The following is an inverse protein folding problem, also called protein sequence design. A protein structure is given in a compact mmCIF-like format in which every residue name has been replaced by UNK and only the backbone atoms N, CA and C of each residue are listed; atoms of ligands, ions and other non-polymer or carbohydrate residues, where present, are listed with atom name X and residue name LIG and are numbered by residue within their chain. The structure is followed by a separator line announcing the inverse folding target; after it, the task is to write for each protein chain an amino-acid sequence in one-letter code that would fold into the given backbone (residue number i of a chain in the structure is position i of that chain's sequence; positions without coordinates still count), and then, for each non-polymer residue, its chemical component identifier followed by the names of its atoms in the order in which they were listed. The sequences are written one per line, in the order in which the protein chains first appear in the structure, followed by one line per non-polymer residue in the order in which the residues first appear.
data_IF_950842726333
#
_entry.id   IF_950842726333
#
_cell.length_a   1.000
_cell.length_b   1.000
_cell.length_c   1.000
_cell.angle_alpha   90.00
_cell.angle_beta   90.00
_cell.angle_gamma   90.00
#
_symmetry.space_group_name_H-M   'P 1'
#
loop_
_entity.id
_entity.type
_entity.pdbx_description
1 polymer ?
#
# COMPACT_ATOMS: atom_id res chain seq x y z
N UNK A 1 -17.63 3.11 17.78
CA UNK A 1 -15.79 3.57 17.13
C UNK A 1 -16.72 5.00 16.05
N UNK A 2 -16.21 5.92 16.18
CA UNK A 2 -16.31 6.75 14.59
C UNK A 2 -15.25 7.19 14.63
N UNK A 3 -14.54 6.26 13.34
CA UNK A 3 -13.36 6.33 12.63
C UNK A 3 -14.18 7.50 11.30
N UNK A 4 -13.34 8.71 11.10
CA UNK A 4 -13.54 10.08 9.78
C UNK A 4 -11.99 9.95 9.58
N UNK A 5 -11.92 10.34 8.29
CA UNK A 5 -10.57 10.72 7.73
C UNK A 5 -9.45 11.62 7.87
N UNK A 6 -10.21 12.37 9.09
CA UNK A 6 -9.75 13.49 10.19
C UNK A 6 -8.55 13.21 10.41
N UNK A 7 -8.87 11.54 11.20
CA UNK A 7 -7.75 10.78 12.51
C UNK A 7 -6.28 10.81 12.64
N UNK A 8 -5.79 11.17 10.83
CA UNK A 8 -4.47 11.72 11.10
C UNK A 8 -3.72 13.14 12.22
N UNK A 9 -4.67 13.75 12.34
CA UNK A 9 -4.76 15.02 13.19
C UNK A 9 -4.86 14.74 14.57
N UNK A 10 -6.19 13.79 14.95
CA UNK A 10 -6.86 13.75 16.44
C UNK A 10 -6.52 12.55 16.87
N UNK A 11 -6.16 11.85 16.10
CA UNK A 11 -5.18 10.10 17.32
C UNK A 11 -4.54 10.62 18.17
N UNK A 12 -3.62 11.46 18.24
CA UNK A 12 -2.72 11.61 19.27
C UNK A 12 -3.29 12.45 20.37
N UNK A 13 -4.55 12.63 20.68
CA UNK A 13 -4.94 13.28 21.50
C UNK A 13 -5.51 12.44 22.95
N UNK A 14 -6.01 11.50 22.31
CA UNK A 14 -6.67 10.73 23.39
C UNK A 14 -6.28 9.32 23.18
N UNK A 15 -5.02 8.21 23.85
CA UNK A 15 -4.76 7.06 23.75
C UNK A 15 -5.67 6.28 25.28
N UNK A 16 -6.66 5.74 25.08
CA UNK A 16 -7.04 4.81 26.40
C UNK A 16 -8.27 4.33 26.09
N UNK A 17 -8.77 3.12 27.01
CA UNK A 17 -9.91 2.84 27.16
C UNK A 17 -10.99 3.43 27.87
N UNK A 18 -12.46 3.95 26.73
CA UNK A 18 -13.46 4.59 26.84
C UNK A 18 -14.54 3.96 27.48
N UNK A 19 -14.45 2.75 28.39
CA UNK A 19 -15.35 2.23 28.87
C UNK A 19 -14.93 0.89 29.87
N UNK A 20 -14.46 -0.19 29.07
CA UNK A 20 -13.71 -1.16 30.29
C UNK A 20 -12.08 -1.11 29.56
N UNK A 21 -11.20 -1.06 30.49
CA UNK A 21 -10.07 -1.22 29.91
C UNK A 21 -9.71 -3.22 30.16
N UNK A 22 -10.65 -4.14 30.60
CA UNK A 22 -10.40 -5.86 30.27
C UNK A 22 -11.26 -6.36 28.66
N UNK A 23 -11.51 -5.59 28.04
CA UNK A 23 -11.39 -5.51 26.30
C UNK A 23 -10.12 -6.29 25.87
N UNK A 24 -10.12 -7.26 24.90
CA UNK A 24 -8.58 -7.47 24.27
C UNK A 24 -8.83 -6.63 23.00
N UNK A 25 -7.87 -6.00 22.73
CA UNK A 25 -6.99 -5.24 22.34
C UNK A 25 -6.66 -5.76 20.44
N UNK A 26 -6.70 -7.03 20.58
CA UNK A 26 -6.43 -8.13 19.45
C UNK A 26 -7.72 -8.67 19.08
N UNK A 27 -7.80 -8.26 17.68
CA UNK A 27 -8.99 -9.43 16.79
C UNK A 27 -8.68 -9.76 15.58
N UNK A 28 -9.33 -10.53 15.58
CA UNK A 28 -9.76 -10.55 13.69
C UNK A 28 -10.38 -10.30 13.30
N UNK A 29 -10.50 -9.65 11.94
CA UNK A 29 -11.27 -8.90 10.94
C UNK A 29 -11.09 -9.64 9.73
N UNK A 30 -12.69 -9.72 9.27
CA UNK A 30 -12.44 -10.39 8.02
C UNK A 30 -12.71 -9.02 6.87
N UNK A 31 -12.03 -8.97 6.01
CA UNK A 31 -11.70 -8.34 4.88
C UNK A 31 -11.70 -9.22 3.14
N UNK A 32 -12.90 -8.86 2.80
CA UNK A 32 -13.02 -9.61 1.22
C UNK A 32 -12.66 -11.03 1.06
N UNK A 33 -13.08 -11.84 2.28
CA UNK A 33 -12.59 -13.64 3.13
C UNK A 33 -11.33 -13.18 3.00
N UNK A 34 -10.52 -12.67 3.16
CA UNK A 34 -9.66 -13.03 4.02
C UNK A 34 -9.53 -12.50 5.56
N UNK A 35 -8.99 -13.72 6.72
CA UNK A 35 -9.32 -13.13 7.88
C UNK A 35 -7.81 -12.71 8.46
N UNK A 36 -7.54 -11.64 8.99
CA UNK A 36 -6.45 -10.55 9.44
C UNK A 36 -6.28 -10.04 11.11
N UNK A 37 -5.29 -10.80 11.28
CA UNK A 37 -4.83 -10.16 12.80
C UNK A 37 -4.48 -8.37 13.20
N UNK A 38 -5.45 -8.02 13.95
CA UNK A 38 -5.55 -6.67 13.98
C UNK A 38 -5.68 -6.46 15.43
N UNK A 39 -3.81 -5.20 16.02
CA UNK A 39 -4.17 -4.57 17.50
C UNK A 39 -4.25 -3.45 17.74
N UNK A 40 -5.39 -3.24 17.94
CA UNK A 40 -5.53 -1.94 18.16
C UNK A 40 -5.11 -0.90 19.57
N UNK A 41 -4.29 -1.67 19.52
CA UNK A 41 -3.28 -0.80 20.80
C UNK A 41 -2.18 -0.64 20.01
N UNK A 42 -1.43 -1.27 19.55
CA UNK A 42 0.04 -1.43 19.08
C UNK A 42 0.22 -1.23 17.65
N UNK A 43 -1.00 -1.31 17.17
CA UNK A 43 -0.52 -1.59 15.16
C UNK A 43 -0.63 -0.10 15.13
N UNK A 44 -0.13 0.03 14.12
CA UNK A 44 -0.55 1.83 13.43
C UNK A 44 -1.71 2.15 12.54
N UNK A 45 -2.22 2.93 13.07
CA UNK A 45 -3.54 3.56 12.72
C UNK A 45 -4.40 2.88 14.04
N UNK A 46 -5.30 2.02 13.38
CA UNK A 46 -6.57 1.27 14.00
C UNK A 46 -6.32 0.29 14.28
N UNK A 47 -4.48 -0.38 13.77
CA UNK A 47 -4.45 -1.75 14.10
C UNK A 47 -4.29 -2.40 12.36
N UNK A 48 -4.78 -1.79 11.41
CA UNK A 48 -4.90 -1.71 10.08
C UNK A 48 -5.15 -0.90 8.90
N UNK A 49 -4.81 -0.97 7.83
CA UNK A 49 -5.16 0.40 7.34
C UNK A 49 -6.44 -0.21 6.25
N UNK A 50 -7.55 -0.44 6.71
CA UNK A 50 -8.96 -0.04 6.19
C UNK A 50 -9.55 1.17 4.96
N UNK A 51 -8.49 1.87 4.54
CA UNK A 51 -8.92 2.37 3.70
C UNK A 51 -8.31 2.35 2.40
N UNK A 52 -7.81 1.08 2.67
CA UNK A 52 -7.20 0.52 0.88
C UNK A 52 -7.81 -0.70 1.12
N UNK A 53 -9.11 -1.49 1.57
CA UNK A 53 -9.54 -2.14 1.31
C UNK A 53 -10.11 -2.58 -0.09
N UNK A 54 -10.87 -1.85 -0.77
CA UNK A 54 -10.80 -2.17 -2.52
C UNK A 54 -10.05 -1.95 -3.32
N UNK A 55 -9.04 -1.43 -2.76
CA UNK A 55 -8.18 -1.40 -3.61
C UNK A 55 -7.01 -2.46 -3.53
N UNK A 56 -6.78 -3.12 -2.26
CA UNK A 56 -6.15 -4.32 -2.40
C UNK A 56 -7.31 -5.28 -2.98
N UNK A 57 -8.63 -5.05 -2.98
CA UNK A 57 -9.48 -6.17 -3.72
C UNK A 57 -9.21 -5.96 -5.33
N UNK A 58 -8.97 -4.78 -5.92
CA UNK A 58 -8.24 -4.86 -7.27
C UNK A 58 -7.34 -5.37 -7.62
N UNK A 59 -6.08 -5.62 -7.27
CA UNK A 59 -4.75 -6.34 -7.16
C UNK A 59 -5.12 -7.51 -7.22
N UNK A 60 -5.90 -8.05 -6.20
CA UNK A 60 -6.73 -9.66 -6.43
C UNK A 60 -7.58 -10.06 -7.48
N UNK A 61 -7.97 -9.33 -8.44
CA UNK A 61 -8.87 -9.64 -9.58
C UNK A 61 -7.83 -9.54 -11.19
N UNK A 62 -6.62 -9.29 -10.52
CA UNK A 62 -5.45 -8.95 -11.51
C UNK A 62 -4.08 -10.27 -11.35
N UNK A 63 -3.93 -10.04 -10.42
CA UNK A 63 -2.92 -11.64 -9.37
C UNK A 63 -2.64 -12.41 -9.95
N UNK A 64 -4.00 -13.58 -10.73
CA UNK A 64 -3.79 -14.58 -11.84
C UNK A 64 -2.65 -14.76 -12.23
N UNK A 65 -1.94 -16.10 -11.81
CA UNK A 65 -0.96 -16.20 -12.20
C UNK A 65 0.26 -15.81 -12.50
N UNK A 66 0.51 -14.27 -11.76
CA UNK A 66 1.37 -13.45 -11.62
C UNK A 66 2.45 -13.42 -11.01
N UNK A 67 3.64 -13.18 -10.71
CA UNK A 67 4.99 -12.92 -9.84
C UNK A 67 4.76 -11.60 -9.75
N UNK A 68 4.23 -10.94 -7.94
CA UNK A 68 3.75 -10.10 -7.50
C UNK A 68 4.86 -9.41 -6.61
N UNK A 69 5.23 -8.42 -6.38
CA UNK A 69 6.03 -7.77 -5.42
C UNK A 69 4.99 -6.66 -4.57
N UNK A 70 5.05 -6.83 -3.30
CA UNK A 70 4.68 -5.54 -2.24
C UNK A 70 5.78 -4.82 -1.52
N UNK A 71 6.03 -3.66 -2.09
CA UNK A 71 6.55 -2.84 -1.13
C UNK A 71 5.61 -2.51 -0.48
N UNK A 72 6.73 -1.84 0.66
CA UNK A 72 6.12 -1.11 1.81
C UNK A 72 5.12 -1.76 2.31
N UNK A 73 4.98 -3.37 2.46
CA UNK A 73 3.84 -4.26 2.70
C UNK A 73 3.65 -4.27 4.01
N UNK A 74 4.26 -3.48 5.12
CA UNK A 74 3.31 -3.79 6.46
C UNK A 74 2.88 -5.00 6.99
N UNK A 75 1.85 -5.00 7.08
CA UNK A 75 1.44 -6.47 7.73
C UNK A 75 0.95 -7.29 6.20
N UNK A 76 1.68 -7.36 5.38
CA UNK A 76 1.05 -7.94 4.00
C UNK A 76 0.03 -7.70 3.45
N UNK A 77 -1.12 -6.97 3.48
CA UNK A 77 -2.49 -6.45 2.92
C UNK A 77 -2.61 -6.93 1.34
N UNK A 78 -1.65 -5.88 0.62
CA UNK A 78 -1.81 -6.30 -0.74
C UNK A 78 -0.88 -7.90 -1.19
N UNK A 79 -0.09 -7.91 -0.76
CA UNK A 79 0.45 -9.19 -0.92
C UNK A 79 -0.38 -10.58 -0.64
N UNK A 80 -1.11 -10.14 0.82
CA UNK A 80 -2.24 -11.67 0.75
C UNK A 80 -3.11 -11.41 0.18
N UNK A 81 -3.43 -10.43 -0.49
CA UNK A 81 -4.81 -10.27 -1.53
C UNK A 81 -4.55 -10.62 -3.06
N UNK A 82 -3.01 -10.18 -3.38
CA UNK A 82 -2.40 -10.61 -4.51
C UNK A 82 -2.72 -12.53 -4.55
N UNK A 83 -1.70 -13.19 -3.63
CA UNK A 83 -2.09 -14.46 -3.24
C UNK A 83 -3.01 -15.50 -3.27
N UNK A 84 -4.37 -14.74 -2.23
CA UNK A 84 -5.84 -15.44 -2.74
C UNK A 84 -6.15 -14.68 -3.86
N UNK A 85 -6.20 -14.08 -4.68
CA UNK A 85 -6.06 -13.74 -6.42
C UNK A 85 -5.56 -14.91 -6.83
N UNK A 86 -5.09 -16.04 -6.67
CA UNK A 86 -4.23 -16.89 -7.31
C UNK A 86 -2.59 -16.41 -8.19
N UNK A 87 -1.87 -15.37 -7.43
CA UNK A 87 -1.16 -15.46 -8.01
C UNK A 87 0.36 -16.34 -8.21
N UNK A 88 1.23 -16.54 -9.14
CA UNK A 88 2.03 -17.52 -8.89
C UNK A 88 3.12 -17.52 -7.96
N UNK A 89 3.27 -16.71 -7.45
CA UNK A 89 4.33 -15.81 -6.35
C UNK A 89 4.10 -14.71 -5.84
N UNK A 90 4.28 -14.31 -4.57
CA UNK A 90 4.21 -12.97 -3.85
C UNK A 90 5.70 -12.98 -2.67
N UNK A 91 6.05 -11.66 -3.32
CA UNK A 91 7.38 -11.18 -2.04
C UNK A 91 6.46 -9.96 -1.52
N UNK A 92 6.60 -10.02 -0.12
CA UNK A 92 6.36 -8.74 0.95
C UNK A 92 7.88 -7.98 1.10
N UNK A 93 7.95 -6.62 0.87
CA UNK A 93 9.10 -6.23 1.17
C UNK A 93 8.72 -4.95 1.93
N UNK A 94 9.35 -4.89 3.40
CA UNK A 94 9.10 -4.11 4.44
C UNK A 94 10.55 -4.05 5.16
N UNK A 95 10.91 -2.91 5.84
CA UNK A 95 11.95 -2.66 6.74
C UNK A 95 11.45 -3.16 8.18
N UNK A 96 10.59 -2.97 8.67
CA UNK A 96 9.43 -3.94 9.69
C UNK A 96 9.74 -5.09 9.93
N UNK A 97 10.60 -5.79 10.70
CA UNK A 97 10.36 -7.49 10.90
C UNK A 97 9.16 -7.57 11.86
N UNK A 98 8.47 -6.31 12.37
CA UNK A 98 7.45 -7.10 13.55
C UNK A 98 5.96 -6.88 12.09
N UNK A 99 5.91 -5.93 11.42
CA UNK A 99 5.06 -5.83 10.80
C UNK A 99 5.29 -7.28 9.68
N UNK A 100 6.50 -7.62 9.32
CA UNK A 100 6.53 -8.92 8.14
C UNK A 100 5.73 -10.00 9.11
N UNK A 101 6.28 -9.98 10.74
CA UNK A 101 6.09 -11.57 11.39
C UNK A 101 4.91 -11.63 11.45
N UNK A 102 3.74 -10.35 11.24
CA UNK A 102 2.62 -10.55 11.32
C UNK A 102 1.76 -10.93 10.32
N UNK A 103 2.49 -10.34 9.39
CA UNK A 103 2.12 -10.62 7.97
C UNK A 103 2.12 -12.13 7.57
N UNK A 104 3.20 -12.37 8.33
CA UNK A 104 3.09 -14.49 7.71
C UNK A 104 2.15 -14.70 9.04
N UNK A 105 1.63 -14.65 10.22
CA UNK A 105 0.53 -15.22 10.87
C UNK A 105 -0.47 -15.05 10.42
N UNK A 106 -0.52 -13.65 9.82
CA UNK A 106 -1.96 -13.82 8.81
C UNK A 106 -1.82 -14.48 7.45
N UNK A 107 -0.84 -14.82 6.40
CA UNK A 107 -0.50 -16.06 5.99
C UNK A 107 -0.89 -17.11 6.13
N UNK A 108 -0.39 -17.70 7.40
CA UNK A 108 -0.52 -18.54 8.07
C UNK A 108 -2.32 -18.65 8.02
N UNK A 109 -3.02 -18.25 8.65
CA UNK A 109 -4.58 -17.90 9.38
C UNK A 109 -5.23 -18.28 7.87
N UNK A 110 -4.62 -17.64 6.09
CA UNK A 110 -5.53 -18.10 5.72
C UNK A 110 -4.85 -19.24 4.55
N UNK A 111 -3.88 -19.61 4.93
CA UNK A 111 -3.71 -21.21 4.36
C UNK A 111 -2.40 -20.68 3.27
N UNK A 112 -2.03 -19.60 2.88
CA UNK A 112 -0.98 -18.96 2.05
C UNK A 112 0.16 -18.48 2.16
N UNK A 113 0.61 -19.11 3.48
CA UNK A 113 2.38 -18.83 3.62
C UNK A 113 2.85 -19.76 2.82
N UNK A 114 2.67 -20.83 1.97
CA UNK A 114 3.57 -21.19 1.07
C UNK A 114 3.75 -20.30 -0.20
N UNK A 115 2.82 -19.20 -0.51
CA UNK A 115 2.70 -18.37 -1.44
C UNK A 115 3.51 -17.29 -1.18
N UNK A 116 3.57 -17.07 -0.63
CA UNK A 116 4.32 -15.54 -0.01
C UNK A 116 5.35 -15.66 0.68
N UNK A 117 6.44 -15.07 -0.21
CA UNK A 117 8.31 -14.76 0.66
C UNK A 117 8.15 -13.77 1.77
N UNK A 118 8.64 -13.42 2.55
CA UNK A 118 8.42 -12.30 3.87
C UNK A 118 10.32 -11.36 3.57
N UNK A 119 10.47 -10.40 2.53
CA UNK A 119 11.97 -9.94 2.63
C UNK A 119 11.95 -8.87 3.69
N UNK A 120 13.15 -8.96 4.56
CA UNK A 120 13.10 -7.52 5.09
C UNK A 120 14.03 -6.62 4.81
N UNK A 121 13.90 -5.71 4.14
CA UNK A 121 14.79 -4.53 3.30
C UNK A 121 14.40 -3.10 2.99
N UNK A 122 15.13 -2.28 2.79
CA UNK A 122 14.46 -1.12 2.64
C UNK A 122 14.21 -1.15 1.06
N UNK A 123 13.19 -0.63 0.72
CA UNK A 123 12.30 -0.87 -0.34
C UNK A 123 13.51 -0.16 -1.68
N UNK A 124 13.96 1.37 -1.38
CA UNK A 124 15.06 1.82 -2.41
C UNK A 124 15.91 0.89 -2.62
N UNK A 125 16.44 0.36 -1.97
CA UNK A 125 17.53 -0.81 -2.11
C UNK A 125 17.24 -2.11 -2.94
N UNK A 126 16.32 -2.58 -2.55
CA UNK A 126 15.38 -3.80 -2.99
C UNK A 126 15.26 -3.47 -4.04
N UNK A 127 14.78 -2.40 -4.83
CA UNK A 127 14.12 -2.11 -5.97
C UNK A 127 15.48 -2.15 -6.85
N UNK A 128 16.39 -0.88 -6.61
CA UNK A 128 17.71 -1.02 -6.67
C UNK A 128 18.67 -2.64 -7.58
N UNK A 129 17.89 -3.79 -6.18
CA UNK A 129 19.00 -4.55 -7.12
C UNK A 129 17.60 -5.52 -7.76
N UNK A 130 16.34 -5.44 -7.71
CA UNK A 130 15.59 -6.19 -8.80
C UNK A 130 16.16 -6.43 -10.18
N UNK A 131 16.09 -7.35 -10.76
CA UNK A 131 16.33 -7.90 -12.36
C UNK A 131 15.27 -7.46 -13.24
N UNK A 132 15.58 -7.31 -14.28
CA UNK A 132 14.20 -6.04 -15.52
C UNK A 132 13.27 -7.84 -15.72
N UNK A 133 12.22 -7.91 -15.59
CA UNK A 133 11.12 -8.23 -16.27
C UNK A 133 10.75 -9.84 -15.01
N UNK A 134 11.48 -9.16 -13.54
CA UNK A 134 11.48 -10.80 -12.67
C UNK A 134 9.84 -10.50 -12.10
N UNK A 135 9.37 -9.47 -12.32
CA UNK A 135 7.82 -9.24 -11.42
C UNK A 135 6.86 -8.62 -12.95
N UNK A 136 5.44 -9.60 -12.29
CA UNK A 136 4.59 -9.26 -13.88
C UNK A 136 3.78 -7.84 -12.96
N UNK A 137 3.63 -7.56 -11.66
CA UNK A 137 2.96 -6.54 -10.86
C UNK A 137 3.66 -6.04 -9.88
N UNK A 138 4.20 -4.65 -9.69
CA UNK A 138 4.92 -3.82 -8.43
C UNK A 138 3.72 -3.18 -8.11
N UNK A 139 4.18 -3.44 -6.62
CA UNK A 139 2.86 -2.48 -5.48
C UNK A 139 4.12 -1.71 -5.01
N UNK A 140 3.63 -0.29 -5.43
CA UNK A 140 4.38 0.81 -4.03
C UNK A 140 3.13 1.44 -3.50
N UNK A 141 3.48 1.18 -2.29
CA UNK A 141 2.27 1.66 -1.22
C UNK A 141 2.76 2.30 0.33
N UNK A 142 3.53 3.79 -0.35
CA UNK A 142 4.86 3.72 0.46
C UNK A 142 3.88 4.63 1.91
N UNK A 143 4.58 4.41 2.66
CA UNK A 143 3.84 5.94 3.81
C UNK A 143 3.79 7.44 3.78
N UNK A 144 3.28 8.05 4.37
CA UNK A 144 3.59 9.73 3.51
C UNK A 144 4.98 10.10 3.87
N UNK A 145 5.12 10.71 2.56
CA UNK A 145 6.91 10.81 2.58
C UNK A 145 7.26 11.96 2.75
N UNK A 146 5.99 12.86 2.84
CA UNK A 146 5.81 14.37 3.73
C UNK A 146 5.02 14.77 4.63
N UNK A 147 4.78 15.22 5.68
CA UNK A 147 4.02 15.78 6.63
C UNK A 147 3.57 17.74 6.90
N UNK A 148 4.35 18.31 5.76
CA UNK A 148 4.39 19.49 5.99
C UNK A 148 4.73 20.20 4.80
N UNK A 149 4.19 21.21 4.26
CA UNK A 149 4.36 21.92 2.66
C UNK A 149 6.38 21.78 2.70
N UNK A 150 6.83 22.40 3.38
CA UNK A 150 8.11 22.78 3.43
C UNK A 150 9.13 21.21 2.74
N UNK A 151 8.07 19.91 3.41
CA UNK A 151 8.94 18.43 2.56
C UNK A 151 8.47 18.00 1.56
N UNK A 152 7.40 18.66 0.57
CA UNK A 152 7.06 18.62 -0.50
C UNK A 152 7.71 17.88 -1.97
N UNK A 153 9.01 18.66 -1.78
CA UNK A 153 9.87 18.45 -3.42
C UNK A 153 10.90 17.08 -3.15
N UNK A 154 11.21 17.10 -1.38
CA UNK A 154 11.70 15.91 -1.08
C UNK A 154 10.64 14.71 -1.13
N UNK A 155 10.00 14.94 -0.78
CA UNK A 155 8.75 13.52 -0.82
C UNK A 155 8.42 12.94 -2.55
N UNK A 156 8.61 14.29 -3.66
CA UNK A 156 8.48 14.49 -4.56
C UNK A 156 9.44 13.22 -5.17
N UNK A 157 10.84 13.75 -5.07
CA UNK A 157 11.76 12.67 -5.34
C UNK A 157 11.88 11.24 -5.32
N UNK A 158 11.20 11.17 -3.76
CA UNK A 158 11.07 9.74 -3.51
C UNK A 158 10.24 9.31 -4.19
N UNK A 159 9.02 10.15 -4.40
CA UNK A 159 7.91 8.85 -5.45
C UNK A 159 8.74 8.77 -6.39
N UNK A 160 9.38 9.66 -6.98
CA UNK A 160 9.33 9.54 -8.51
C UNK A 160 10.73 8.41 -8.41
N UNK A 161 11.95 8.18 -7.14
CA UNK A 161 12.75 7.30 -7.37
C UNK A 161 12.20 5.91 -7.73
N UNK A 162 11.44 5.89 -6.51
CA UNK A 162 10.97 4.68 -6.05
C UNK A 162 9.93 3.71 -7.89
N UNK A 163 9.29 5.02 -7.93
CA UNK A 163 8.16 4.67 -9.42
C UNK A 163 8.92 4.32 -10.36
N UNK A 164 10.12 5.12 -10.91
CA UNK A 164 10.64 5.41 -12.37
C UNK A 164 11.79 3.83 -11.75
N UNK A 165 12.33 3.49 -10.72
CA UNK A 165 13.28 2.21 -10.61
C UNK A 165 11.94 0.89 -10.95
N UNK A 166 11.08 1.26 -10.60
CA UNK A 166 9.68 0.00 -10.66
C UNK A 166 9.61 -0.26 -11.69
N UNK A 167 9.02 1.06 -12.58
CA UNK A 167 8.79 0.90 -14.15
C UNK A 167 9.98 0.43 -15.02
N UNK A 168 11.11 0.83 -14.91
CA UNK A 168 12.22 0.04 -15.15
C UNK A 168 12.56 -1.41 -15.64
N UNK A 169 12.38 -1.55 -14.44
CA UNK A 169 11.74 -3.47 -14.17
C UNK A 169 10.78 -4.13 -14.40
N UNK A 170 9.99 -3.38 -14.67
CA UNK A 170 8.62 -4.68 -14.77
C UNK A 170 8.77 -4.60 -16.28
N UNK A 171 8.37 -5.70 -17.13
CA UNK A 171 8.21 -6.06 -18.33
C UNK A 171 7.05 -5.03 -18.92
N UNK A 172 7.26 -5.16 -20.30
CA UNK A 172 6.04 -5.12 -21.26
C UNK A 172 4.73 -5.60 -20.98
N UNK A 173 3.78 -4.81 -20.91
CA UNK A 173 2.24 -5.87 -20.11
C UNK A 173 2.24 -5.70 -19.00
N UNK A 174 3.45 -5.45 -17.94
CA UNK A 174 3.54 -5.74 -16.79
C UNK A 174 2.72 -4.34 -15.97
N UNK A 175 2.55 -4.46 -14.84
CA UNK A 175 0.93 -3.66 -13.93
C UNK A 175 2.07 -2.98 -12.77
N UNK A 176 2.11 -1.69 -12.81
CA UNK A 176 2.00 -0.82 -11.64
C UNK A 176 1.14 -0.40 -11.20
N UNK A 177 1.22 -0.76 -9.51
CA UNK A 177 0.68 -0.22 -8.95
C UNK A 177 0.68 0.74 -7.81
N UNK A 178 0.80 2.32 -7.95
CA UNK A 178 1.05 3.34 -7.17
C UNK A 178 0.13 4.14 -6.03
N UNK A 179 1.41 4.17 -5.12
CA UNK A 179 -0.14 4.90 -3.86
C UNK A 179 0.57 5.97 -3.46
N UNK A 180 -0.25 7.08 -2.94
CA UNK A 180 0.25 8.34 -2.05
C UNK A 180 -1.27 8.34 -1.20
N UNK A 181 -0.51 8.06 0.48
CA UNK A 181 -1.78 8.81 1.39
C UNK A 181 -1.03 10.24 1.71
N UNK A 182 -0.16 10.68 1.12
CA UNK A 182 0.17 11.99 1.76
C UNK A 182 -0.54 12.88 1.24
N UNK A 183 -1.39 13.64 2.26
CA UNK A 183 -2.08 14.94 2.10
C UNK A 183 -1.64 16.11 0.91
N UNK A 184 -0.60 16.51 1.52
CA UNK A 184 0.64 17.84 0.77
C UNK A 184 1.17 17.40 -0.44
N UNK A 185 1.12 15.91 -0.50
CA UNK A 185 1.15 15.84 -2.48
C UNK A 185 0.20 15.59 -2.79
N UNK A 186 -0.42 16.48 -3.43
CA UNK A 186 -1.88 17.03 -4.47
C UNK A 186 -1.71 16.17 -5.59
N UNK A 187 -3.07 15.48 -6.13
CA UNK A 187 -2.75 14.66 -7.09
C UNK A 187 -2.30 15.32 -8.65
N UNK A 188 -2.62 16.46 -8.71
CA UNK A 188 -2.07 16.69 -9.85
C UNK A 188 -0.29 16.90 -10.00
N UNK A 189 -0.04 16.97 -8.82
CA UNK A 189 1.76 16.86 -8.47
C UNK A 189 2.52 15.52 -8.01
N UNK A 190 1.47 14.45 -8.04
CA UNK A 190 1.77 13.43 -8.28
C UNK A 190 1.55 12.50 -9.38
N UNK A 191 0.55 12.89 -10.35
CA UNK A 191 0.28 12.88 -11.52
C UNK A 191 1.76 12.91 -12.39
N UNK A 192 2.29 14.33 -12.03
CA UNK A 192 3.06 14.99 -13.12
C UNK A 192 4.27 14.11 -12.43
N UNK A 193 4.56 13.31 -11.46
CA UNK A 193 6.12 13.35 -11.06
C UNK A 193 5.69 11.37 -11.45
N UNK A 194 4.59 10.96 -11.61
CA UNK A 194 4.38 9.75 -12.49
C UNK A 194 4.57 9.51 -13.81
N UNK A 195 3.97 10.92 -14.51
CA UNK A 195 4.86 11.08 -16.44
C UNK A 195 6.36 11.12 -16.38
N UNK A 196 6.74 12.09 -15.22
CA UNK A 196 8.27 12.38 -15.40
C UNK A 196 8.51 10.82 -15.26
N UNK A 197 8.60 9.88 -14.16
CA UNK A 197 9.27 9.25 -14.33
C UNK A 197 9.14 8.25 -15.37
N UNK A 198 7.92 7.99 -15.70
CA UNK A 198 7.88 7.04 -16.72
C UNK A 198 8.53 7.82 -18.19
N UNK A 199 8.31 8.76 -18.49
CA UNK A 199 9.38 9.78 -19.33
C UNK A 199 11.21 9.25 -19.39
N UNK A 200 11.45 9.46 -17.92
CA UNK A 200 13.09 9.01 -17.60
C UNK A 200 13.49 7.24 -17.53
N UNK A 201 12.11 7.00 -16.97
CA UNK A 201 12.30 5.07 -17.63
C UNK A 201 12.29 4.35 -18.75
N UNK A 202 11.99 5.27 -19.97
CA UNK A 202 11.64 5.21 -21.29
C UNK A 202 10.12 4.12 -21.52
N UNK A 203 9.34 4.26 -20.76
CA UNK A 203 8.32 3.52 -20.61
C UNK A 203 6.67 4.40 -21.15
N UNK A 204 5.44 3.81 -21.79
CA UNK A 204 4.56 4.54 -21.47
C UNK A 204 3.37 3.85 -20.52
N UNK A 205 3.00 4.63 -19.63
CA UNK A 205 1.55 4.22 -18.73
C UNK A 205 0.57 4.10 -19.72
N UNK A 206 -0.19 3.10 -19.43
CA UNK A 206 -1.45 2.99 -19.53
C UNK A 206 -2.52 2.72 -18.60
N UNK A 207 -3.45 4.16 -18.24
CA UNK A 207 -3.98 4.10 -17.18
C UNK A 207 -5.13 2.47 -17.61
N UNK A 208 -5.10 1.76 -16.35
CA UNK A 208 -6.16 1.22 -15.77
C UNK A 208 -7.17 1.01 -15.04
N UNK A 209 -6.68 2.03 -13.64
CA UNK A 209 -7.55 1.58 -12.79
C UNK A 209 -7.18 3.49 -12.63
N UNK A 210 -8.13 4.11 -11.84
CA UNK A 210 -7.47 5.32 -10.60
C UNK A 210 -9.02 5.37 -9.72
N UNK A 211 -8.43 5.23 -8.45
CA UNK A 211 -9.34 5.31 -7.14
C UNK A 211 -9.22 5.98 -6.30
N UNK A 212 -9.35 5.78 -4.84
CA UNK A 212 -9.03 6.89 -3.55
C UNK A 212 -9.42 5.79 -2.76
N UNK A 213 -9.59 6.50 -1.29
CA UNK A 213 -9.62 5.65 -0.28
C UNK A 213 -11.04 4.70 -0.23
N UNK A 214 -11.36 4.00 0.38
CA UNK A 214 -12.60 2.92 0.64
C UNK A 214 -13.93 4.20 1.11
N UNK A 215 -15.13 3.76 0.78
CA UNK A 215 -16.19 4.32 0.90
C UNK A 215 -16.40 4.22 2.22
N UNK A 216 -15.95 3.76 3.56
CA UNK A 216 -16.02 3.92 4.70
C UNK A 216 -15.19 4.56 5.44
N UNK A 217 -14.29 5.78 4.65
CA UNK A 217 -13.52 6.58 4.81
C UNK A 217 -14.19 7.75 3.88
N UNK A 218 -15.26 8.45 4.28
CA UNK A 218 -16.21 9.07 3.15
C UNK A 218 -15.19 10.91 3.05
N UNK A 219 -15.41 11.26 1.74
CA UNK A 219 -14.34 12.45 1.85
C UNK A 219 -15.51 13.88 1.70
N UNK A 220 -15.39 14.71 2.60
CA UNK A 220 -16.18 15.72 2.78
C UNK A 220 -15.77 17.06 1.91
N UNK A 221 -16.70 17.53 0.88
CA UNK A 221 -16.22 18.74 -0.23
C UNK A 221 -16.04 19.57 0.49
N UNK A 222 -16.30 19.78 1.39
CA UNK A 222 -15.68 21.30 2.56
C UNK A 222 -14.62 21.22 3.04
N UNK A 223 -13.88 20.08 3.38
CA UNK A 223 -13.01 19.64 4.00
C UNK A 223 -11.71 18.37 2.96
N UNK A 224 -10.99 19.46 2.17
CA UNK A 224 -10.05 18.82 1.09
C UNK A 224 -8.95 17.75 1.63
N UNK A 225 -8.72 17.77 3.00
CA UNK A 225 -7.79 17.39 3.47
C UNK A 225 -8.38 15.58 4.11
N UNK A 226 -10.07 15.15 3.84
CA UNK A 226 -10.60 14.21 3.58
C UNK A 226 -10.32 13.51 2.22
N UNK A 227 -9.73 13.93 1.15
CA UNK A 227 -9.62 13.79 0.03
C UNK A 227 -7.81 13.35 0.06
N UNK A 228 -7.38 12.39 0.53
CA UNK A 228 -5.87 11.95 1.18
C UNK A 228 -5.32 11.00 0.03
N UNK A 229 -5.74 9.57 -0.45
CA UNK A 229 -5.43 8.48 -0.82
C UNK A 229 -5.34 9.04 -2.77
N UNK A 230 -4.56 8.53 -3.33
CA UNK A 230 -4.32 8.23 -4.56
C UNK A 230 -3.72 6.92 -4.90
N UNK A 231 -4.65 5.91 -5.47
CA UNK A 231 -4.06 4.72 -5.81
C UNK A 231 -4.46 4.93 -7.46
N UNK A 232 -3.38 4.48 -8.29
CA UNK A 232 -3.39 4.21 -9.51
C UNK A 232 -2.67 2.71 -10.32
N UNK A 233 -3.71 2.31 -11.27
CA UNK A 233 -2.91 1.03 -11.95
C UNK A 233 -2.94 1.36 -13.11
N UNK A 234 -1.48 1.01 -13.72
CA UNK A 234 -1.19 1.37 -14.69
C UNK A 234 -0.54 0.10 -15.34
N UNK A 235 -0.93 -0.25 -16.77
CA UNK A 235 -0.02 -1.21 -17.75
C UNK A 235 1.12 -0.39 -18.43
N UNK A 236 2.56 -1.62 -18.51
CA UNK A 236 3.54 -0.59 -19.03
C UNK A 236 3.13 -0.95 -20.39
N UNK A 237 3.39 -0.06 -21.17
CA UNK A 237 4.10 -0.14 -22.76
C UNK A 237 4.99 -0.25 -23.07
#
# INVERSE_FOLDING_TARGET
VRLVGSEMCIRDRYKGYYKNKNLPTKTIINENGLLLNVDVENGQKTGYFLDQKSNRYLLRKIAHGKRVVDCFSHTGGFALNAAMGNAKHVVSVDVSKTALDQGYQNAKLNHLEDKIEFVQADVFDYLDELKENEFDIIVLDPPAFTKSRRTVQKAYNGYKRINKQAMKVLKNGGYLISCSCSRFMETANFEKMLREAASEAGVILKQVSVTQQNADHPILWTMEETSYLKFYIFQII
#
